data_IF_692806222363
#
_entry.id   IF_692806222363
#
_cell.length_a   1.000
_cell.length_b   1.000
_cell.length_c   1.000
_cell.angle_alpha   90.00
_cell.angle_beta   90.00
_cell.angle_gamma   90.00
#
_symmetry.space_group_name_H-M   'P 1'
#
loop_
_entity.id
_entity.type
_entity.pdbx_description
1 polymer ?
#
# COMPACT_ATOMS: atom_id res chain seq x y z
N UNK A 1 -19.17 41.62 -13.29
CA UNK A 1 -18.45 42.33 -14.30
C UNK A 1 -17.26 42.09 -14.76
N UNK A 2 -17.53 42.19 -16.48
CA UNK A 2 -16.45 41.86 -18.02
C UNK A 2 -14.76 42.60 -16.72
N UNK A 3 -14.29 41.48 -17.76
CA UNK A 3 -13.53 40.93 -19.33
C UNK A 3 -12.85 40.29 -19.55
N UNK A 4 -13.56 39.38 -20.68
CA UNK A 4 -12.18 38.79 -21.62
C UNK A 4 -11.76 39.16 -22.61
N UNK A 5 -10.64 38.80 -22.81
CA UNK A 5 -9.93 39.00 -24.32
C UNK A 5 -8.70 38.02 -25.03
N UNK A 6 -8.82 38.04 -25.98
CA UNK A 6 -8.73 36.60 -26.83
C UNK A 6 -7.75 36.81 -27.66
N UNK A 7 -7.19 35.84 -28.22
CA UNK A 7 -6.16 35.18 -29.37
C UNK A 7 -4.97 35.85 -29.48
N UNK A 8 -3.83 35.33 -30.09
CA UNK A 8 -3.66 35.07 -31.60
C UNK A 8 -2.73 33.79 -31.67
N UNK A 9 -2.74 32.79 -32.12
CA UNK A 9 -1.30 32.11 -33.10
C UNK A 9 -0.82 33.09 -33.83
N UNK A 10 0.37 32.86 -34.75
CA UNK A 10 1.18 32.73 -35.64
C UNK A 10 1.78 32.21 -36.09
N UNK A 11 1.41 31.08 -37.08
CA UNK A 11 2.04 30.19 -37.54
C UNK A 11 2.65 30.83 -38.70
N UNK A 12 4.37 30.39 -39.21
CA UNK A 12 4.95 31.22 -39.97
C UNK A 12 5.61 29.93 -40.84
N UNK A 13 5.50 29.30 -41.79
CA UNK A 13 6.05 28.91 -42.89
C UNK A 13 7.14 29.50 -43.79
N UNK A 14 8.78 28.78 -43.67
CA UNK A 14 9.46 29.06 -44.49
C UNK A 14 10.19 28.33 -45.62
N UNK A 15 9.43 28.58 -46.64
CA UNK A 15 10.20 27.69 -47.88
C UNK A 15 11.33 28.37 -48.90
N UNK A 16 12.32 27.62 -48.97
CA UNK A 16 13.61 27.66 -50.52
C UNK A 16 14.61 26.92 -49.72
N UNK A 17 15.55 26.08 -49.87
CA UNK A 17 15.43 26.03 -52.02
C UNK A 17 16.42 25.14 -52.08
N UNK A 18 16.34 24.03 -53.58
CA UNK A 18 17.41 22.99 -53.60
C UNK A 18 18.60 24.04 -54.39
N UNK A 19 19.53 22.93 -53.95
CA UNK A 19 21.40 23.34 -54.96
C UNK A 19 21.41 22.32 -54.66
N UNK A 20 22.58 21.60 -56.02
CA UNK A 20 23.07 20.29 -56.07
C UNK A 20 24.78 20.45 -55.33
N UNK A 21 24.95 18.94 -55.15
CA UNK A 21 25.72 18.46 -56.18
C UNK A 21 26.53 17.08 -55.27
N UNK A 22 26.72 16.34 -56.24
CA UNK A 22 27.21 14.67 -56.01
C UNK A 22 29.05 15.17 -55.77
N UNK A 23 29.58 14.67 -54.91
CA UNK A 23 30.71 13.92 -54.42
C UNK A 23 30.80 12.54 -54.23
N UNK A 24 31.19 11.68 -54.86
CA UNK A 24 32.06 10.47 -54.41
C UNK A 24 33.25 10.27 -53.63
N UNK A 25 33.43 10.57 -52.01
CA UNK A 25 34.27 10.39 -51.74
C UNK A 25 34.34 8.57 -50.66
N UNK A 26 35.17 8.32 -51.20
CA UNK A 26 35.20 6.37 -50.67
C UNK A 26 36.36 7.02 -49.34
N UNK A 27 35.79 6.78 -48.04
CA UNK A 27 36.68 7.19 -47.20
C UNK A 27 36.18 5.71 -46.29
N UNK A 28 37.08 4.76 -46.14
CA UNK A 28 36.73 3.66 -44.95
C UNK A 28 36.96 3.92 -43.54
N UNK A 29 36.23 4.70 -43.22
CA UNK A 29 36.28 5.14 -42.06
C UNK A 29 35.75 3.94 -41.18
N UNK A 30 36.89 2.94 -40.47
CA UNK A 30 36.35 1.51 -39.89
C UNK A 30 35.79 2.08 -38.60
N UNK A 31 34.76 2.52 -38.27
CA UNK A 31 34.21 3.07 -37.01
C UNK A 31 33.89 1.90 -36.51
N UNK A 32 34.49 1.22 -35.00
CA UNK A 32 34.08 0.56 -34.33
C UNK A 32 32.90 0.98 -33.54
N UNK A 33 31.53 0.25 -34.28
CA UNK A 33 30.20 1.18 -33.32
C UNK A 33 30.50 0.33 -32.24
N UNK A 34 31.35 1.40 -31.13
CA UNK A 34 30.90 0.80 -29.50
C UNK A 34 29.14 0.72 -29.49
N UNK A 35 28.45 0.11 -29.65
CA UNK A 35 27.12 -0.48 -29.47
C UNK A 35 27.11 -0.20 -27.84
N UNK A 36 26.36 0.97 -27.13
CA UNK A 36 25.85 0.35 -25.61
C UNK A 36 25.45 -0.49 -25.34
N UNK A 37 25.63 -1.78 -25.00
CA UNK A 37 25.43 -2.94 -24.24
C UNK A 37 24.21 -2.61 -24.00
N UNK A 38 22.73 -2.57 -23.83
CA UNK A 38 21.94 -2.35 -23.28
C UNK A 38 21.54 -3.39 -22.52
N UNK A 39 22.15 -3.72 -21.23
CA UNK A 39 21.67 -5.24 -20.53
C UNK A 39 20.17 -5.18 -20.32
N UNK A 40 19.56 -6.25 -20.12
CA UNK A 40 17.95 -6.40 -19.90
C UNK A 40 17.60 -5.66 -18.47
N UNK A 41 17.31 -4.40 -18.66
CA UNK A 41 17.13 -3.74 -17.47
C UNK A 41 15.65 -4.58 -16.75
N UNK A 42 15.96 -4.72 -15.55
CA UNK A 42 15.23 -5.63 -14.53
C UNK A 42 14.03 -4.90 -14.38
N UNK A 43 12.71 -5.61 -14.98
CA UNK A 43 10.98 -4.76 -14.80
C UNK A 43 10.21 -4.80 -13.70
N UNK A 44 11.05 -5.81 -12.18
CA UNK A 44 10.36 -5.87 -11.02
C UNK A 44 11.03 -4.91 -10.51
N UNK A 45 9.71 -4.83 -8.94
CA UNK A 45 9.80 -3.97 -8.56
C UNK A 45 10.90 -3.82 -7.35
N UNK A 46 11.71 -2.38 -7.87
CA UNK A 46 13.17 -2.67 -7.44
C UNK A 46 12.99 -1.75 -5.80
N UNK A 47 12.11 -1.76 -5.19
CA UNK A 47 11.72 -0.80 -4.33
C UNK A 47 12.32 -1.90 -2.97
N UNK A 48 11.88 -3.39 -2.84
CA UNK A 48 12.15 -4.38 -1.78
C UNK A 48 12.78 -5.36 -2.53
N UNK A 49 13.72 -5.60 -3.15
CA UNK A 49 14.11 -6.16 -3.94
C UNK A 49 15.53 -6.55 -2.61
N UNK A 50 16.14 -5.74 -1.98
CA UNK A 50 17.03 -5.94 -1.53
C UNK A 50 16.59 -6.10 0.28
N UNK A 51 15.63 -6.05 0.47
CA UNK A 51 14.59 -6.10 2.02
C UNK A 51 15.14 -8.01 1.99
N UNK A 52 15.34 -7.73 3.86
CA UNK A 52 16.22 -9.45 3.89
C UNK A 52 15.05 -9.62 5.33
N UNK A 53 15.26 -10.99 5.40
CA UNK A 53 14.51 -11.42 6.73
C UNK A 53 14.34 -10.43 8.30
N UNK A 54 13.50 -10.23 8.85
CA UNK A 54 13.77 -8.90 10.22
C UNK A 54 13.61 -7.77 9.55
N UNK A 55 13.78 -7.37 8.36
CA UNK A 55 13.66 -6.01 8.27
C UNK A 55 12.07 -5.06 8.43
N UNK A 56 12.13 -4.21 8.62
CA UNK A 56 10.71 -3.36 9.00
C UNK A 56 10.76 -2.39 7.92
N UNK A 57 9.28 -2.78 6.57
CA UNK A 57 8.99 -1.89 5.96
C UNK A 57 8.34 -0.67 6.00
N UNK A 58 7.95 0.49 6.02
CA UNK A 58 6.73 1.49 5.85
C UNK A 58 6.20 1.43 4.14
N UNK A 59 5.07 1.07 3.94
CA UNK A 59 4.32 0.52 2.90
C UNK A 59 3.31 1.08 2.93
N UNK A 60 2.52 1.02 1.86
CA UNK A 60 0.79 1.27 1.45
C UNK A 60 0.68 0.23 1.78
N UNK A 61 -1.28 0.25 2.11
CA UNK A 61 -1.34 -0.99 1.94
C UNK A 61 -1.77 -1.25 0.35
N UNK A 62 -1.71 -0.64 -0.45
CA UNK A 62 -1.66 -1.26 -1.89
C UNK A 62 -0.60 -1.58 -2.48
N UNK A 63 0.75 -1.62 -1.76
CA UNK A 63 1.61 -2.89 -1.93
C UNK A 63 1.56 -3.93 -1.73
N UNK A 64 0.79 -4.06 -0.66
CA UNK A 64 0.58 -5.76 -0.51
C UNK A 64 -0.39 -6.58 -0.88
N UNK A 65 0.32 -7.85 -1.69
CA UNK A 65 -0.37 -8.54 -2.25
C UNK A 65 -0.99 -9.25 -1.54
N UNK A 66 -2.62 -9.88 -1.39
CA UNK A 66 -2.91 -11.25 -0.80
C UNK A 66 -2.46 -12.47 -1.24
N UNK A 67 -2.28 -13.56 -0.27
CA UNK A 67 -1.89 -14.84 -0.34
C UNK A 67 -3.38 -16.15 -0.01
N UNK A 68 -4.28 -15.45 0.27
CA UNK A 68 -5.16 -16.00 1.08
C UNK A 68 -6.52 -16.09 -0.38
N UNK A 69 -7.77 -16.60 -0.46
CA UNK A 69 -8.43 -16.61 -0.96
C UNK A 69 -9.84 -16.34 -0.43
N UNK A 70 -9.73 -16.50 0.58
CA UNK A 70 -10.86 -15.86 1.59
C UNK A 70 -10.35 -15.59 3.40
N UNK A 71 -11.41 -14.61 3.82
CA UNK A 71 -10.92 -13.93 5.00
C UNK A 71 -12.55 -14.28 5.93
N UNK A 72 -12.28 -14.21 7.23
CA UNK A 72 -13.40 -14.52 8.33
C UNK A 72 -14.09 -12.54 8.16
N UNK A 73 -15.72 -12.88 7.43
CA UNK A 73 -16.08 -11.04 7.90
C UNK A 73 -16.33 -10.90 8.81
N UNK A 74 -17.24 -12.09 9.84
CA UNK A 74 -17.46 -11.80 11.14
C UNK A 74 -16.46 -10.62 11.70
N UNK A 75 -15.17 -11.05 11.70
CA UNK A 75 -14.42 -10.75 12.07
C UNK A 75 -13.79 -8.90 11.49
N UNK A 76 -13.97 -9.27 10.43
CA UNK A 76 -14.07 -8.08 9.69
C UNK A 76 -14.84 -6.89 10.22
N UNK A 77 -16.39 -7.42 9.87
CA UNK A 77 -17.53 -6.47 10.62
C UNK A 77 -17.98 -5.98 11.95
N UNK A 78 -16.93 -6.63 12.81
CA UNK A 78 -16.87 -6.63 14.28
C UNK A 78 -16.24 -5.39 14.47
N UNK A 79 -14.64 -5.35 13.79
CA UNK A 79 -14.18 -4.18 13.72
C UNK A 79 -14.65 -2.84 13.20
N UNK A 80 -15.25 -3.03 11.88
CA UNK A 80 -16.26 -1.88 11.06
C UNK A 80 -16.93 -1.62 12.17
N UNK A 81 -17.80 -2.15 12.78
CA UNK A 81 -18.78 -1.67 12.89
C UNK A 81 -18.75 -1.22 14.32
N UNK A 82 -17.51 -1.59 14.94
CA UNK A 82 -17.05 -0.71 16.36
C UNK A 82 -16.48 0.68 16.15
N UNK A 83 -15.59 0.44 14.77
CA UNK A 83 -14.73 2.05 14.51
C UNK A 83 -15.82 2.98 14.09
N UNK A 84 -17.25 3.10 13.84
CA UNK A 84 -18.18 3.49 12.75
C UNK A 84 -19.64 3.75 13.85
N UNK A 85 -18.85 4.45 15.61
CA UNK A 85 -19.61 4.85 16.19
C UNK A 85 -21.02 6.03 15.98
N UNK A 86 -22.32 6.04 15.97
CA UNK A 86 -22.79 7.02 15.91
C UNK A 86 -22.36 8.89 16.35
N UNK A 87 -21.89 9.38 15.58
CA UNK A 87 -22.10 10.65 16.47
C UNK A 87 -22.94 11.35 16.76
N UNK A 88 -24.05 11.28 16.81
CA UNK A 88 -25.20 11.94 17.50
C UNK A 88 -25.94 10.70 18.17
N UNK A 89 -25.13 9.90 18.64
CA UNK A 89 -26.27 9.00 19.73
C UNK A 89 -27.51 9.40 20.52
N UNK A 90 -28.52 9.37 20.25
CA UNK A 90 -29.57 10.11 20.72
C UNK A 90 -29.25 9.73 22.62
N UNK A 91 -28.89 8.25 23.02
CA UNK A 91 -28.91 8.21 24.22
C UNK A 91 -28.01 9.06 25.27
N UNK A 92 -26.47 9.37 24.75
CA UNK A 92 -26.08 10.27 25.38
C UNK A 92 -25.72 11.73 24.55
N UNK A 93 -26.41 12.04 23.86
CA UNK A 93 -26.38 13.73 23.48
C UNK A 93 -26.57 14.34 24.51
N UNK A 94 -27.86 14.15 25.46
CA UNK A 94 -27.40 15.15 26.84
C UNK A 94 -26.37 15.43 27.54
N UNK A 95 -25.56 14.10 27.45
CA UNK A 95 -24.44 14.20 28.66
C UNK A 95 -22.99 14.19 27.89
N UNK A 96 -22.26 15.03 27.34
CA UNK A 96 -21.11 15.14 26.77
C UNK A 96 -19.95 14.22 27.04
N UNK A 97 -20.05 13.87 28.42
CA UNK A 97 -18.99 12.93 28.74
C UNK A 97 -19.30 11.67 28.66
N UNK A 98 -20.48 11.03 28.71
CA UNK A 98 -20.68 9.85 28.19
C UNK A 98 -20.73 9.74 27.04
N UNK A 99 -21.08 10.81 26.47
CA UNK A 99 -20.83 10.91 24.35
C UNK A 99 -19.54 10.72 24.11
N UNK A 100 -18.62 11.61 24.92
CA UNK A 100 -17.23 11.22 24.39
C UNK A 100 -16.69 9.91 25.11
N UNK A 101 -16.96 9.31 25.84
CA UNK A 101 -16.58 7.68 26.36
C UNK A 101 -17.20 6.68 25.31
N UNK A 102 -18.46 7.04 24.69
CA UNK A 102 -19.00 5.93 23.88
C UNK A 102 -18.10 6.22 22.58
N UNK A 103 -17.51 7.46 22.13
CA UNK A 103 -17.18 7.51 20.80
C UNK A 103 -15.53 7.24 20.94
N UNK A 104 -15.11 7.67 22.06
CA UNK A 104 -13.71 6.76 22.64
C UNK A 104 -13.72 5.46 22.16
N UNK A 105 -14.74 4.55 23.14
CA UNK A 105 -15.07 3.03 22.74
C UNK A 105 -15.10 2.83 21.31
N UNK A 106 -15.63 3.40 20.72
CA UNK A 106 -16.06 3.03 19.08
C UNK A 106 -15.24 3.78 17.93
N UNK A 107 -15.40 4.81 17.44
CA UNK A 107 -14.82 5.67 16.48
C UNK A 107 -13.20 6.05 16.93
N UNK A 108 -12.93 6.04 18.40
CA UNK A 108 -11.11 6.70 18.92
C UNK A 108 -10.62 4.98 19.64
N UNK A 109 -11.34 3.77 19.50
CA UNK A 109 -10.49 2.34 19.47
C UNK A 109 -9.70 2.48 17.96
N UNK A 110 -10.49 3.19 16.68
CA UNK A 110 -10.32 2.64 15.52
C UNK A 110 -8.79 3.07 15.34
N UNK A 111 -7.74 4.30 16.44
CA UNK A 111 -6.98 4.77 15.92
C UNK A 111 -5.90 4.00 16.94
N UNK A 112 -6.23 3.43 18.19
CA UNK A 112 -5.69 2.64 18.94
C UNK A 112 -5.59 1.25 18.74
N UNK A 113 -6.52 0.50 17.73
CA UNK A 113 -6.08 -0.31 17.31
C UNK A 113 -5.21 -0.05 16.23
N UNK A 114 -5.42 0.69 15.35
CA UNK A 114 -4.14 1.17 13.95
C UNK A 114 -2.93 1.05 14.73
N UNK A 115 -2.67 1.47 15.75
CA UNK A 115 -1.57 1.46 16.61
C UNK A 115 -0.79 0.42 17.12
N UNK A 116 -1.52 -0.29 17.38
CA UNK A 116 -1.33 -1.78 17.45
C UNK A 116 -0.92 -2.51 16.32
N UNK A 117 -1.48 -2.00 15.27
CA UNK A 117 -1.51 -2.74 14.01
C UNK A 117 -0.12 -2.05 13.75
N UNK A 118 0.48 -1.19 13.63
CA UNK A 118 1.82 -0.61 13.08
C UNK A 118 2.85 -0.69 14.18
N UNK A 119 3.01 -1.42 15.49
CA UNK A 119 3.71 -2.07 16.13
C UNK A 119 4.00 -0.49 17.20
N UNK A 120 2.99 0.40 17.72
CA UNK A 120 3.25 1.67 18.30
C UNK A 120 2.73 1.28 19.50
N UNK A 121 2.14 0.11 20.28
CA UNK A 121 1.16 -0.11 21.24
C UNK A 121 -0.43 0.60 20.86
N UNK A 122 -1.14 0.68 22.10
CA UNK A 122 -2.15 1.43 22.14
C UNK A 122 -2.53 2.88 21.75
N UNK A 123 -3.06 3.84 22.51
CA UNK A 123 -3.14 5.26 22.72
C UNK A 123 -4.15 5.24 23.82
N UNK A 124 -3.89 6.29 24.53
CA UNK A 124 -4.72 6.60 25.85
C UNK A 124 -6.31 7.26 24.92
N UNK A 125 -7.52 7.34 25.84
CA UNK A 125 -8.73 7.55 25.12
C UNK A 125 -8.79 9.50 24.64
N UNK A 126 -9.33 9.97 23.79
CA UNK A 126 -9.05 11.03 23.70
C UNK A 126 -9.84 11.81 24.52
N UNK A 127 -9.42 13.26 24.84
CA UNK A 127 -9.45 14.04 26.22
C UNK A 127 -10.68 14.56 25.59
N UNK A 128 -10.40 15.40 24.44
CA UNK A 128 -12.03 16.18 23.95
C UNK A 128 -12.17 15.83 22.65
N UNK A 129 -13.51 16.26 22.56
CA UNK A 129 -14.74 16.26 21.27
C UNK A 129 -13.81 16.37 20.06
N UNK A 130 -12.91 17.61 20.01
CA UNK A 130 -12.53 18.56 18.98
C UNK A 130 -10.89 18.03 18.94
N UNK A 131 -10.43 16.89 19.40
CA UNK A 131 -9.19 16.18 19.29
C UNK A 131 -9.78 14.68 18.50
N UNK A 132 -10.89 14.21 18.89
CA UNK A 132 -11.73 13.06 18.29
C UNK A 132 -12.05 13.60 16.95
N UNK A 133 -12.46 14.11 16.45
CA UNK A 133 -12.95 14.94 14.89
C UNK A 133 -11.88 15.54 14.11
N UNK A 134 -10.81 15.87 15.18
CA UNK A 134 -9.22 16.20 14.23
C UNK A 134 -8.53 15.12 13.72
N UNK A 135 -8.92 13.86 14.71
CA UNK A 135 -7.67 12.90 14.31
C UNK A 135 -8.82 12.15 13.08
N UNK A 136 -7.57 11.76 12.11
CA UNK A 136 -7.69 10.73 10.72
C UNK A 136 -6.66 10.18 10.27
N UNK A 137 -6.95 8.95 10.00
CA UNK A 137 -5.83 7.75 9.08
C UNK A 137 -5.05 8.65 8.40
N UNK A 138 -5.65 9.34 7.88
CA UNK A 138 -4.99 10.13 6.23
C UNK A 138 -3.62 10.84 6.67
N UNK A 139 -3.52 11.65 7.69
CA UNK A 139 -3.06 12.37 8.74
C UNK A 139 -2.30 11.58 9.92
N UNK A 140 -1.33 11.01 9.91
CA UNK A 140 -1.10 10.07 11.04
C UNK A 140 -0.62 11.14 11.81
N UNK A 141 -0.09 12.19 11.83
CA UNK A 141 0.45 13.28 12.77
C UNK A 141 -0.82 14.12 13.68
N UNK A 142 -2.11 13.55 13.06
CA UNK A 142 -3.43 14.53 13.62
C UNK A 142 -3.76 13.66 15.42
N UNK A 143 -3.01 12.35 15.41
CA UNK A 143 -3.57 11.69 16.77
C UNK A 143 -1.68 11.01 17.23
N UNK A 144 -1.78 11.08 18.55
CA UNK A 144 -0.51 10.01 18.89
C UNK A 144 -0.88 8.58 19.18
N UNK A 145 0.29 7.94 19.15
CA UNK A 145 0.19 6.50 19.92
C UNK A 145 1.50 6.45 20.99
N UNK A 146 1.28 5.39 21.60
CA UNK A 146 1.72 4.96 22.77
C UNK A 146 3.41 5.17 23.07
N UNK A 147 4.25 4.33 21.44
CA UNK A 147 5.24 4.82 21.11
C UNK A 147 5.38 4.76 19.39
N UNK A 148 7.01 4.92 19.06
CA UNK A 148 6.89 5.08 18.12
C UNK A 148 6.49 3.84 16.90
N UNK A 149 5.88 4.35 15.46
CA UNK A 149 5.72 3.15 14.57
C UNK A 149 6.84 1.65 14.50
N UNK A 150 6.64 0.74 14.47
CA UNK A 150 7.25 -0.56 14.61
C UNK A 150 8.31 -0.66 15.54
N UNK A 151 7.82 0.16 16.58
CA UNK A 151 8.53 0.00 18.31
C UNK A 151 8.71 -2.11 18.41
N UNK A 152 7.16 -1.96 18.47
CA UNK A 152 6.98 -3.81 18.72
C UNK A 152 7.01 -4.25 17.67
N UNK A 153 8.22 -5.35 17.09
CA UNK A 153 7.93 -5.67 15.89
C UNK A 153 7.33 -7.06 15.73
N UNK A 154 7.24 -7.45 16.90
CA UNK A 154 6.42 -9.06 17.02
C UNK A 154 4.88 -8.39 16.84
N UNK A 155 4.32 -7.08 16.86
CA UNK A 155 2.81 -6.72 16.46
C UNK A 155 2.42 -6.68 14.75
N UNK A 156 4.01 -5.91 14.06
CA UNK A 156 3.91 -6.37 12.77
C UNK A 156 3.31 -6.93 12.05
N UNK A 157 2.15 -6.88 11.21
CA UNK A 157 2.18 -7.72 10.24
C UNK A 157 3.34 -8.43 9.21
N UNK A 158 3.46 -9.44 8.58
CA UNK A 158 4.32 -10.18 8.30
C UNK A 158 4.09 -10.30 6.43
N UNK A 159 5.04 -10.40 5.46
CA UNK A 159 5.42 -10.29 4.23
C UNK A 159 6.49 -10.85 3.86
N UNK A 160 6.78 -11.75 2.46
CA UNK A 160 7.58 -11.97 1.44
C UNK A 160 8.00 -11.43 0.60
N UNK A 161 9.33 -11.16 0.32
CA UNK A 161 9.36 -10.55 -0.80
C UNK A 161 9.62 -11.39 -2.31
N UNK A 162 8.56 -11.59 -3.25
CA UNK A 162 8.42 -12.06 -4.17
C UNK A 162 9.16 -11.95 -5.49
N UNK A 163 8.61 -12.65 -6.40
CA UNK A 163 10.09 -13.26 -7.20
C UNK A 163 10.16 -12.12 -8.42
N UNK A 164 8.82 -11.09 -8.83
CA UNK A 164 8.62 -10.04 -9.41
C UNK A 164 9.04 -8.72 -8.50
N UNK A 165 9.63 -9.13 -7.15
CA UNK A 165 10.08 -7.60 -6.58
C UNK A 165 9.06 -7.15 -5.80
N UNK A 166 7.71 -7.72 -5.58
CA UNK A 166 6.45 -6.95 -4.75
C UNK A 166 6.48 -7.98 -3.58
N UNK A 167 5.51 -7.24 -2.57
CA UNK A 167 5.30 -8.05 -1.57
C UNK A 167 3.89 -8.80 -1.07
N UNK A 168 4.08 -9.74 -0.61
CA UNK A 168 3.38 -10.77 -0.95
C UNK A 168 2.98 -11.18 0.31
N UNK A 169 1.29 -10.72 1.38
CA UNK A 169 1.00 -10.97 2.54
C UNK A 169 0.26 -12.05 3.54
N UNK A 170 1.57 -12.46 4.11
CA UNK A 170 2.11 -13.73 5.00
C UNK A 170 0.62 -13.52 6.45
N UNK A 171 1.00 -12.84 6.60
CA UNK A 171 -0.16 -12.58 8.46
C UNK A 171 -0.55 -11.22 7.95
N UNK A 172 -1.72 -11.06 8.46
CA UNK A 172 -2.56 -9.72 8.65
C UNK A 172 -3.77 -8.94 7.83
N UNK A 173 -4.34 -10.23 6.68
CA UNK A 173 -5.12 -9.96 5.93
C UNK A 173 -6.67 -9.32 6.22
N UNK A 174 -7.00 -9.73 7.66
CA UNK A 174 -8.07 -9.25 7.91
C UNK A 174 -7.69 -7.69 8.77
N UNK A 175 -7.08 -7.69 9.28
CA UNK A 175 -6.04 -6.03 9.51
C UNK A 175 -6.12 -5.09 8.52
N UNK A 176 -5.32 -5.55 7.29
CA UNK A 176 -5.68 -4.94 5.76
C UNK A 176 -6.93 -4.91 5.70
N UNK A 177 -7.75 -5.63 5.34
CA UNK A 177 -9.21 -5.32 4.34
C UNK A 177 -9.45 -4.57 5.64
N UNK A 178 -9.41 -4.62 6.67
CA UNK A 178 -10.60 -3.53 7.92
C UNK A 178 -10.02 -2.08 7.63
N UNK A 179 -8.71 -2.39 7.58
CA UNK A 179 -8.24 -0.42 7.46
C UNK A 179 -8.28 -0.11 6.24
N UNK A 180 -8.66 -0.92 5.29
CA UNK A 180 -8.36 -0.52 3.46
C UNK A 180 -10.04 -0.56 3.70
N UNK A 181 -11.44 -0.73 4.06
CA UNK A 181 -12.46 -0.49 3.98
C UNK A 181 -12.93 1.10 5.07
N UNK A 182 -12.39 1.38 5.87
CA UNK A 182 -12.29 2.47 6.72
C UNK A 182 -12.34 4.08 5.10
N UNK A 183 -13.32 4.90 5.42
CA UNK A 183 -12.85 6.01 4.53
C UNK A 183 -12.12 6.97 4.96
N UNK A 184 -11.49 7.08 5.80
CA UNK A 184 -10.18 7.47 6.16
C UNK A 184 -9.09 6.79 6.30
N UNK A 185 -9.20 5.45 6.25
CA UNK A 185 -8.03 4.06 5.65
C UNK A 185 -7.62 4.59 4.09
N UNK A 186 -8.33 3.21 3.75
CA UNK A 186 -7.70 2.94 2.18
C UNK A 186 -6.30 2.22 1.99
N UNK A 187 -6.66 2.51 0.50
CA UNK A 187 -5.15 1.84 0.02
C UNK A 187 -3.87 2.53 -0.41
N UNK A 188 -4.02 3.73 0.09
CA UNK A 188 -2.57 4.60 0.26
C UNK A 188 -2.48 4.88 1.92
N UNK A 189 -3.39 4.41 2.98
CA UNK A 189 -2.87 4.31 4.08
C UNK A 189 -1.46 3.33 4.14
N UNK A 190 -0.28 4.32 5.28
CA UNK A 190 0.53 3.61 5.26
C UNK A 190 -0.07 2.75 6.72
N UNK A 191 1.23 1.89 6.28
CA UNK A 191 1.35 0.98 7.91
C UNK A 191 2.55 0.04 7.65
N UNK A 192 3.45 -0.58 8.46
CA UNK A 192 4.36 -1.14 9.31
C UNK A 192 4.23 -2.10 8.70
N UNK A 193 5.39 -3.23 7.91
CA UNK A 193 5.48 -4.65 7.93
C UNK A 193 6.91 -5.12 8.04
N UNK A 194 6.99 -6.55 8.68
CA UNK A 194 7.98 -7.21 8.73
C UNK A 194 8.13 -8.52 7.44
N UNK A 195 9.39 -8.27 6.90
CA UNK A 195 9.87 -9.07 6.19
C UNK A 195 10.15 -10.43 6.93
N UNK A 196 9.70 -11.64 6.27
CA UNK A 196 9.99 -12.95 6.91
C UNK A 196 10.54 -13.90 6.10
N UNK A 197 10.84 -13.08 5.04
CA UNK A 197 11.77 -13.49 3.67
C UNK A 197 11.82 -13.00 2.32
N UNK A 198 12.80 -13.22 1.85
CA UNK A 198 13.20 -12.34 0.47
C UNK A 198 13.32 -13.83 -0.52
N UNK A 199 12.81 -13.77 -1.31
CA UNK A 199 12.11 -14.82 -2.63
C UNK A 199 12.50 -14.47 -3.94
N UNK A 200 12.70 -13.14 -4.18
CA UNK A 200 13.13 -12.70 -5.22
C UNK A 200 14.09 -13.50 -6.33
N UNK A 201 14.71 -13.99 -5.66
CA UNK A 201 16.00 -15.01 -6.70
C UNK A 201 15.26 -16.04 -7.59
N UNK A 202 13.83 -16.58 -6.98
CA UNK A 202 12.95 -17.63 -7.49
C UNK A 202 12.68 -16.61 -9.26
N UNK A 203 12.60 -17.46 -10.56
CA UNK A 203 12.73 -16.59 -11.62
C UNK A 203 11.33 -16.78 -12.06
N UNK A 204 10.28 -17.86 -11.72
CA UNK A 204 8.93 -17.78 -12.21
C UNK A 204 7.83 -17.87 -11.10
N UNK A 205 7.07 -17.37 -11.02
CA UNK A 205 6.07 -17.51 -10.42
C UNK A 205 5.27 -18.75 -9.64
N UNK A 206 4.91 -20.01 -10.26
CA UNK A 206 5.07 -21.34 -10.24
C UNK A 206 6.15 -21.63 -9.09
N UNK A 207 7.11 -21.44 -9.01
CA UNK A 207 8.42 -21.83 -8.04
C UNK A 207 8.49 -20.94 -6.83
N UNK A 208 7.71 -19.67 -6.78
CA UNK A 208 7.63 -18.85 -6.04
C UNK A 208 6.51 -19.08 -5.11
N UNK A 209 5.52 -19.59 -5.80
CA UNK A 209 3.90 -20.23 -5.34
C UNK A 209 4.36 -21.33 -4.21
N UNK A 210 4.95 -22.46 -5.32
CA UNK A 210 4.82 -23.64 -4.72
C UNK A 210 5.61 -23.60 -3.32
N UNK A 211 6.72 -22.66 -3.51
CA UNK A 211 7.47 -22.40 -1.82
C UNK A 211 6.82 -21.72 -0.99
N UNK A 212 5.87 -20.72 -1.03
CA UNK A 212 5.18 -20.01 -0.90
C UNK A 212 4.06 -21.35 0.11
N UNK A 213 3.38 -22.32 -0.70
CA UNK A 213 2.88 -22.83 -0.07
C UNK A 213 3.45 -23.77 0.96
N UNK A 214 4.45 -24.05 0.52
CA UNK A 214 5.56 -25.19 1.42
C UNK A 214 5.67 -25.01 2.70
N UNK A 215 5.95 -23.43 2.68
CA UNK A 215 6.39 -22.84 3.66
C UNK A 215 5.21 -22.25 4.70
N UNK A 216 4.07 -22.98 4.23
CA UNK A 216 2.58 -22.39 5.05
C UNK A 216 2.35 -20.72 4.90
N UNK A 217 2.83 -19.97 3.70
CA UNK A 217 2.75 -18.89 3.93
C UNK A 217 2.24 -18.43 2.69
N UNK A 218 0.81 -18.98 2.20
CA UNK A 218 0.45 -18.95 1.11
C UNK A 218 -1.46 -20.02 1.56
N UNK A 219 -2.20 -19.67 1.38
CA UNK A 219 -3.73 -20.44 1.76
C UNK A 219 -4.38 -20.32 0.66
N UNK A 220 -3.98 -20.99 -0.18
CA UNK A 220 -4.83 -21.09 -1.82
C UNK A 220 -5.73 -22.07 -1.63
N UNK A 221 -7.03 -21.57 -0.89
CA UNK A 221 -8.37 -21.76 -0.80
C UNK A 221 -9.53 -20.58 -1.15
N UNK A 222 -11.04 -20.76 -1.30
CA UNK A 222 -11.88 -20.14 -1.45
C UNK A 222 -12.38 -20.02 -0.45
N UNK A 223 -13.86 -19.13 -0.25
CA UNK A 223 -14.45 -19.78 1.23
C UNK A 223 -15.43 -20.78 1.26
N UNK A 224 -15.23 -21.43 0.40
CA UNK A 224 -15.88 -22.76 0.54
C UNK A 224 -15.39 -23.97 0.42
N UNK A 225 -13.69 -23.83 1.10
CA UNK A 225 -12.76 -24.44 1.63
C UNK A 225 -12.10 -25.38 0.22
N UNK A 226 -12.58 -24.74 -1.03
CA UNK A 226 -12.35 -25.62 -2.32
C UNK A 226 -10.52 -25.18 -2.50
N UNK A 227 -9.89 -25.64 -2.72
CA UNK A 227 -8.49 -25.80 -3.67
C UNK A 227 -8.77 -24.59 -4.74
N UNK A 228 -7.97 -23.60 -4.47
CA UNK A 228 -8.06 -22.78 -5.85
C UNK A 228 -6.26 -22.45 -6.33
N UNK A 229 -5.96 -22.05 -7.92
CA UNK A 229 -4.66 -21.71 -8.39
C UNK A 229 -4.52 -19.55 -7.43
N UNK A 230 -3.08 -19.60 -7.71
CA UNK A 230 -3.05 -18.05 -7.46
C UNK A 230 -3.24 -17.39 -8.11
N UNK A 231 -3.67 -17.53 -9.05
CA UNK A 231 -4.39 -16.75 -10.53
C UNK A 231 -5.73 -16.36 -10.12
N UNK A 232 -6.13 -16.88 -8.75
CA UNK A 232 -7.30 -16.49 -8.27
C UNK A 232 -7.63 -15.98 -7.05
N UNK A 233 -6.45 -15.79 -6.32
CA UNK A 233 -6.52 -15.05 -5.76
C UNK A 233 -7.09 -13.08 -5.85
N UNK A 234 -7.68 -12.63 -5.03
CA UNK A 234 -8.03 -11.34 -4.60
C UNK A 234 -6.91 -10.53 -5.47
N UNK A 235 -7.00 -9.27 -6.22
CA UNK A 235 -6.14 -8.37 -6.76
C UNK A 235 -6.18 -7.33 -6.09
#
# INVERSE_FOLDING_TARGET
MKLMTKNMTILSLGICAVFALTACNDSNDDQSQNTPSTQPQDQRDQRFLNAKAGDILQVQIADLIPTQGAVGYDQIYYKLGRWQGDWNRQTWQADPTNQLSYLNKTIGKKFSDYCEAIGAKSRDDFSSMEQLKAANLKQLDSFGCAEQPATETADLKTVVVGYDGRLYLTDGHHTMTQLRELPDGGETLKVWVRVVDNYSSLKTADEFWTKMVANGRAWLRNGQNQSITYQQLPK
#
